data_IF_694112571634
#
_entry.id   IF_694112571634
#
_cell.length_a   1.000
_cell.length_b   1.000
_cell.length_c   1.000
_cell.angle_alpha   90.00
_cell.angle_beta   90.00
_cell.angle_gamma   90.00
#
_symmetry.space_group_name_H-M   'P 1'
#
loop_
_entity.id
_entity.type
_entity.pdbx_description
1 polymer ?
#
# COMPACT_ATOMS: atom_id res chain seq x y z
N UNK A 1 9.81 -23.33 15.27
CA UNK A 1 8.56 -22.87 14.02
C UNK A 1 9.64 -22.34 12.87
N UNK A 2 9.99 -23.34 11.79
CA UNK A 2 10.95 -22.85 10.63
C UNK A 2 9.88 -22.30 9.33
N UNK A 3 10.75 -21.14 9.34
CA UNK A 3 9.50 -20.50 8.05
C UNK A 3 10.48 -20.24 6.71
N UNK A 4 10.04 -21.37 5.58
CA UNK A 4 10.43 -21.34 4.50
C UNK A 4 10.16 -20.02 3.51
N UNK A 5 11.44 -19.45 2.78
CA UNK A 5 10.95 -18.46 1.76
C UNK A 5 10.00 -19.12 0.90
N UNK A 6 9.24 -18.17 0.45
CA UNK A 6 8.51 -18.32 -0.73
C UNK A 6 9.56 -18.30 -1.86
N UNK A 7 8.94 -18.38 -3.28
CA UNK A 7 9.43 -18.21 -4.47
C UNK A 7 10.21 -16.86 -4.78
N UNK A 8 9.17 -15.86 -3.87
CA UNK A 8 9.51 -14.41 -4.64
C UNK A 8 10.32 -13.92 -3.20
N UNK A 9 10.93 -15.42 -2.52
CA UNK A 9 12.34 -14.66 -1.21
C UNK A 9 11.41 -13.89 0.06
N UNK A 10 10.19 -14.11 -0.33
CA UNK A 10 9.53 -13.46 1.17
C UNK A 10 9.51 -14.82 1.95
N UNK A 11 9.68 -14.60 3.19
CA UNK A 11 9.09 -15.44 4.34
C UNK A 11 7.54 -16.01 4.45
N UNK A 12 7.45 -17.48 4.58
CA UNK A 12 6.32 -17.25 4.91
C UNK A 12 5.87 -18.76 6.13
N UNK A 13 4.79 -19.19 6.30
CA UNK A 13 4.55 -20.20 7.33
C UNK A 13 4.83 -21.21 6.70
N UNK A 14 5.28 -21.97 7.93
CA UNK A 14 5.40 -23.80 7.95
C UNK A 14 4.47 -24.32 8.98
N UNK A 15 4.29 -25.77 8.80
CA UNK A 15 3.37 -26.20 9.22
C UNK A 15 1.75 -25.94 10.01
N UNK A 16 1.06 -25.60 8.31
CA UNK A 16 0.21 -24.89 8.29
C UNK A 16 -0.46 -23.54 9.73
N UNK A 17 0.77 -23.36 10.16
CA UNK A 17 0.69 -22.18 11.05
C UNK A 17 1.91 -20.83 10.27
N UNK A 18 1.03 -20.01 9.83
CA UNK A 18 1.14 -18.50 9.42
C UNK A 18 0.85 -17.19 10.32
N UNK A 19 1.79 -17.00 11.42
CA UNK A 19 1.62 -15.80 12.07
C UNK A 19 1.69 -14.53 11.29
N UNK A 20 2.12 -14.20 10.41
CA UNK A 20 2.33 -13.48 9.20
C UNK A 20 0.34 -13.01 8.91
N UNK A 21 -0.17 -13.66 8.45
CA UNK A 21 -1.37 -14.38 7.93
C UNK A 21 -2.58 -13.46 8.90
N UNK A 22 -2.85 -13.58 10.49
CA UNK A 22 -3.22 -13.60 11.51
C UNK A 22 -4.06 -12.07 11.39
N UNK A 23 -5.61 -12.16 11.60
CA UNK A 23 -6.46 -11.05 11.29
C UNK A 23 -6.36 -10.17 11.99
N UNK A 24 -5.93 -9.12 11.11
CA UNK A 24 -5.80 -7.69 11.99
C UNK A 24 -6.66 -7.15 13.36
N UNK A 25 -8.03 -7.35 13.11
CA UNK A 25 -8.80 -7.41 14.30
C UNK A 25 -9.22 -8.50 15.35
N UNK A 26 -8.71 -9.57 15.00
CA UNK A 26 -8.68 -10.89 15.46
C UNK A 26 -7.59 -10.83 16.72
N UNK A 27 -8.79 -11.32 17.88
CA UNK A 27 -8.10 -11.57 19.56
C UNK A 27 -6.61 -12.76 19.34
N UNK A 28 -6.55 -13.28 18.21
CA UNK A 28 -5.67 -13.81 18.02
C UNK A 28 -4.32 -13.66 18.09
N UNK A 29 -4.26 -12.51 17.39
CA UNK A 29 -2.76 -11.21 18.12
C UNK A 29 -2.55 -11.28 19.34
N UNK A 30 -3.41 -11.14 20.22
CA UNK A 30 -3.15 -10.75 21.91
C UNK A 30 -3.09 -12.27 22.33
N UNK A 31 -3.48 -13.02 21.60
CA UNK A 31 -2.84 -14.09 22.22
C UNK A 31 -1.67 -14.60 22.14
N UNK A 32 -0.84 -13.98 21.93
CA UNK A 32 0.58 -14.18 21.80
C UNK A 32 1.30 -13.42 22.56
N UNK A 33 1.44 -14.15 23.29
CA UNK A 33 1.92 -13.25 24.91
C UNK A 33 3.55 -13.48 24.76
N UNK A 34 4.45 -13.22 25.38
CA UNK A 34 6.21 -13.06 25.68
C UNK A 34 5.97 -14.05 27.04
N UNK A 35 6.57 -14.98 27.41
CA UNK A 35 7.06 -15.55 28.57
C UNK A 35 7.44 -14.32 29.80
N UNK A 36 7.27 -14.41 30.73
CA UNK A 36 8.01 -13.94 31.78
C UNK A 36 9.73 -13.31 31.83
N UNK A 37 9.49 -12.12 31.86
CA UNK A 37 11.13 -11.22 31.60
C UNK A 37 11.46 -11.05 30.18
N UNK A 38 10.49 -11.84 29.29
CA UNK A 38 10.36 -11.22 28.13
C UNK A 38 9.69 -9.98 27.35
N UNK A 39 10.20 -9.40 25.92
CA UNK A 39 9.22 -8.63 25.40
C UNK A 39 9.03 -9.40 23.84
N UNK A 40 7.61 -8.88 23.24
CA UNK A 40 7.82 -8.84 21.69
C UNK A 40 8.26 -7.60 20.88
N UNK A 41 9.05 -7.89 20.20
CA UNK A 41 9.40 -6.70 19.31
C UNK A 41 8.95 -6.72 18.17
N UNK A 42 7.91 -6.14 17.59
CA UNK A 42 7.55 -6.04 15.89
C UNK A 42 8.18 -5.26 15.46
N UNK A 43 8.80 -5.30 14.27
CA UNK A 43 8.94 -3.94 13.70
C UNK A 43 8.83 -4.06 12.13
N UNK A 44 8.62 -3.06 11.21
CA UNK A 44 7.64 -3.09 9.67
C UNK A 44 8.22 -2.14 9.17
N UNK A 45 8.97 -2.06 8.14
CA UNK A 45 9.66 -0.79 7.08
C UNK A 45 8.33 -0.42 6.52
N UNK A 46 7.82 0.58 6.91
CA UNK A 46 7.05 1.32 6.29
C UNK A 46 7.03 1.95 4.97
N UNK A 47 5.88 1.52 4.34
CA UNK A 47 5.62 1.78 2.94
C UNK A 47 6.77 1.36 2.10
N UNK A 48 7.72 0.07 2.57
CA UNK A 48 8.95 -0.60 1.78
C UNK A 48 8.80 -0.68 0.00
N UNK A 49 7.36 -0.88 -0.36
CA UNK A 49 7.32 -1.25 -1.45
C UNK A 49 6.79 -0.30 -2.42
N UNK A 50 6.75 0.94 -1.84
CA UNK A 50 6.10 2.07 -2.32
C UNK A 50 7.54 2.91 -2.79
N UNK A 51 8.59 2.73 -1.66
CA UNK A 51 9.70 3.32 -1.58
C UNK A 51 10.63 3.03 -2.50
N UNK A 52 10.50 1.32 -2.28
CA UNK A 52 11.87 1.10 -3.26
C UNK A 52 11.24 1.20 -5.39
N UNK A 53 9.64 0.75 -5.29
CA UNK A 53 8.80 1.24 -6.53
C UNK A 53 9.41 2.58 -7.10
N UNK A 54 9.36 3.70 -6.51
CA UNK A 54 9.43 5.34 -6.62
C UNK A 54 11.50 5.18 -7.26
N UNK A 55 11.62 4.73 -6.22
CA UNK A 55 13.38 4.47 -6.15
C UNK A 55 13.94 3.87 -7.57
N UNK A 56 13.56 2.85 -8.33
CA UNK A 56 13.48 2.00 -8.89
C UNK A 56 12.77 2.51 -10.41
N UNK A 57 11.82 3.62 -10.16
CA UNK A 57 11.04 4.27 -11.56
C UNK A 57 11.62 5.40 -11.41
N UNK A 58 13.12 6.14 -10.65
CA UNK A 58 14.04 7.17 -10.54
C UNK A 58 12.98 8.26 -10.42
N UNK A 59 11.63 7.95 -9.61
CA UNK A 59 10.52 9.15 -9.66
C UNK A 59 11.21 9.86 -8.29
N UNK A 60 12.16 10.58 -8.63
CA UNK A 60 12.71 11.45 -7.49
C UNK A 60 11.75 12.37 -6.56
N UNK A 61 10.26 13.19 -6.88
CA UNK A 61 9.90 13.79 -6.11
C UNK A 61 9.09 13.18 -5.04
N UNK A 62 8.21 11.47 -5.17
CA UNK A 62 8.20 10.38 -4.47
C UNK A 62 9.66 10.30 -3.49
N UNK A 63 10.31 10.01 -4.01
CA UNK A 63 11.56 9.48 -2.97
C UNK A 63 11.99 10.88 -1.86
N UNK A 64 11.73 11.92 -2.69
CA UNK A 64 12.07 13.28 -1.33
C UNK A 64 10.68 13.31 -0.33
N UNK A 65 9.63 13.05 -0.80
CA UNK A 65 8.26 13.08 -0.27
C UNK A 65 8.05 12.09 0.88
N UNK A 66 8.59 10.98 0.56
CA UNK A 66 9.71 9.56 1.28
C UNK A 66 10.51 10.00 2.26
N UNK A 67 11.92 11.19 2.25
CA UNK A 67 12.63 11.71 2.91
C UNK A 67 11.85 12.23 3.74
N UNK A 68 11.27 13.43 2.80
CA UNK A 68 10.49 14.54 3.87
C UNK A 68 9.67 13.93 4.85
N UNK A 69 9.05 12.63 5.35
CA UNK A 69 8.41 11.86 5.79
C UNK A 69 6.65 12.36 5.62
N UNK A 70 6.40 12.73 4.22
CA UNK A 70 5.28 12.93 3.71
C UNK A 70 4.38 11.72 3.66
N UNK A 71 2.98 11.72 3.64
CA UNK A 71 2.20 10.46 3.78
C UNK A 71 1.45 10.35 1.78
N UNK A 72 2.49 9.78 1.01
CA UNK A 72 2.55 9.79 0.10
C UNK A 72 0.88 9.25 -0.53
N UNK A 73 0.34 7.92 0.40
CA UNK A 73 -1.00 7.74 0.09
C UNK A 73 -1.92 9.06 0.07
N UNK A 74 -1.60 10.30 1.32
CA UNK A 74 -2.57 11.09 1.43
C UNK A 74 -2.44 11.97 -0.05
N UNK A 75 -1.34 11.99 -0.42
CA UNK A 75 -0.89 12.99 -1.69
C UNK A 75 -1.45 12.19 -2.86
N UNK A 76 -1.56 10.83 -2.71
CA UNK A 76 -2.25 10.35 -4.03
C UNK A 76 -3.82 10.66 -4.11
N UNK A 77 -4.33 10.32 -2.94
CA UNK A 77 -5.93 10.94 -2.54
C UNK A 77 -6.01 12.07 -3.03
N UNK A 78 -5.42 13.04 -2.95
CA UNK A 78 -5.53 14.60 -3.10
C UNK A 78 -5.41 14.91 -4.33
N UNK A 79 -4.76 14.51 -5.07
CA UNK A 79 -5.11 14.04 -6.42
C UNK A 79 -6.17 13.88 -7.27
N UNK A 80 -6.38 12.36 -7.11
CA UNK A 80 -7.58 11.89 -7.32
C UNK A 80 -8.92 12.51 -7.05
N UNK A 81 -8.86 12.99 -5.55
CA UNK A 81 -10.24 13.48 -5.58
C UNK A 81 -9.97 15.34 -5.50
N UNK A 82 -8.79 16.12 -5.99
CA UNK A 82 -8.73 17.45 -6.12
C UNK A 82 -8.98 17.99 -4.71
N UNK A 83 -8.32 17.78 -3.49
CA UNK A 83 -8.19 18.03 -1.98
C UNK A 83 -6.80 18.28 -1.85
N UNK A 84 -6.69 19.10 -0.80
CA UNK A 84 -5.36 19.25 0.00
C UNK A 84 -4.94 17.85 0.36
N UNK A 85 -3.63 17.27 0.91
CA UNK A 85 -3.33 16.53 1.76
C UNK A 85 -4.12 16.76 3.27
N UNK A 86 -3.96 17.39 3.70
CA UNK A 86 -4.52 18.07 4.77
C UNK A 86 -6.43 17.35 5.27
N UNK A 87 -6.75 17.65 3.95
CA UNK A 87 -8.22 17.17 3.68
C UNK A 87 -8.67 15.69 3.87
N UNK A 88 -7.71 15.24 3.12
CA UNK A 88 -8.21 13.46 3.21
C UNK A 88 -7.90 12.75 4.31
N UNK A 89 -9.50 12.20 4.07
CA UNK A 89 -9.95 11.53 5.12
C UNK A 89 -9.64 9.42 5.39
N UNK A 90 -9.86 9.08 6.07
CA UNK A 90 -9.28 7.91 6.16
C UNK A 90 -9.77 6.74 5.02
N UNK A 91 -10.48 7.10 4.16
CA UNK A 91 -11.02 6.48 3.37
C UNK A 91 -10.57 6.79 2.48
N UNK A 92 -10.45 7.75 1.75
CA UNK A 92 -9.63 7.95 0.17
C UNK A 92 -8.41 8.02 0.65
N UNK A 93 -7.80 7.76 1.58
CA UNK A 93 -6.14 7.56 1.83
C UNK A 93 -6.12 5.71 1.84
N UNK A 94 -7.29 5.17 1.88
CA UNK A 94 -6.97 3.76 1.71
C UNK A 94 -7.17 3.99 0.25
N UNK A 95 -8.07 4.63 -0.94
CA UNK A 95 -8.52 4.76 -2.22
C UNK A 95 -6.89 5.00 -2.52
N UNK A 96 -6.29 5.96 -2.32
CA UNK A 96 -4.74 6.08 -2.86
C UNK A 96 -3.74 5.51 -2.43
N UNK A 97 -3.77 4.60 -1.34
CA UNK A 97 -2.87 3.49 -1.31
C UNK A 97 -3.12 2.25 -1.62
N UNK A 98 -4.70 1.69 -2.04
CA UNK A 98 -4.69 0.59 -2.97
C UNK A 98 -4.41 1.14 -4.35
N UNK A 99 -4.03 2.00 -4.73
CA UNK A 99 -4.32 3.09 -6.50
C UNK A 99 -2.21 2.95 -6.53
N UNK A 100 -1.73 3.60 -5.52
CA UNK A 100 -0.40 3.69 -5.60
C UNK A 100 -0.34 1.72 -5.79
N UNK A 101 -0.34 0.74 -5.12
CA UNK A 101 -0.12 -0.39 -4.96
C UNK A 101 -0.29 -1.31 -5.81
N UNK A 102 -1.88 -1.05 -6.23
CA UNK A 102 -2.42 -2.22 -7.36
C UNK A 102 -2.37 -1.60 -8.96
N UNK A 103 -2.16 -0.03 -8.64
CA UNK A 103 -1.65 0.29 -10.32
C UNK A 103 0.07 0.06 -10.98
N UNK A 104 0.42 0.46 -9.58
CA UNK A 104 1.97 -0.02 -10.40
C UNK A 104 2.25 -1.65 -10.42
N UNK A 105 1.55 -2.29 -9.61
CA UNK A 105 1.66 -3.67 -10.38
C UNK A 105 0.27 -3.95 -11.60
N UNK A 106 -0.09 -2.79 -12.35
CA UNK A 106 -0.73 -3.11 -13.40
C UNK A 106 -2.01 -3.56 -13.31
N UNK A 107 -3.16 -3.75 -12.11
CA UNK A 107 -3.80 -3.48 -11.85
C UNK A 107 -5.29 -2.66 -12.62
N UNK A 108 -6.15 -3.58 -13.34
CA UNK A 108 -7.14 -2.96 -14.18
C UNK A 108 -8.30 -2.37 -13.03
N UNK A 109 -8.99 -1.40 -13.72
CA UNK A 109 -9.95 -0.72 -12.88
C UNK A 109 -11.30 -1.74 -12.15
N UNK A 110 -11.42 -3.04 -13.11
CA UNK A 110 -12.65 -3.82 -12.49
C UNK A 110 -11.84 -4.88 -11.36
N UNK A 111 -10.80 -5.13 -11.40
CA UNK A 111 -9.91 -5.56 -9.86
C UNK A 111 -9.66 -4.69 -9.12
N UNK A 112 -9.45 -3.20 -9.08
CA UNK A 112 -9.23 -2.38 -8.28
C UNK A 112 -11.06 -1.67 -7.55
N UNK A 113 -11.75 -1.40 -8.34
CA UNK A 113 -12.94 -1.68 -8.14
C UNK A 113 -13.34 -3.08 -6.76
N UNK A 114 -13.22 -3.97 -7.09
CA UNK A 114 -13.08 -5.65 -6.46
C UNK A 114 -12.17 -5.10 -5.06
N UNK A 115 -11.05 -4.65 -5.13
CA UNK A 115 -10.56 -5.11 -3.49
C UNK A 115 -11.18 -4.15 -3.22
N UNK A 116 -11.26 -2.52 -3.53
CA UNK A 116 -11.93 -2.10 -2.28
C UNK A 116 -13.47 -1.98 -1.91
N UNK A 117 -13.86 -2.61 -2.50
CA UNK A 117 -15.16 -3.25 -1.96
C UNK A 117 -15.30 -4.24 -1.05
N UNK A 118 -14.43 -5.19 -1.15
CA UNK A 118 -13.27 -6.22 0.16
C UNK A 118 -13.38 -5.26 1.64
N UNK A 119 -12.85 -4.06 1.00
CA UNK A 119 -12.85 -2.95 2.39
C UNK A 119 -14.30 -1.75 2.54
N UNK A 120 -14.70 -2.58 2.06
CA UNK A 120 -16.32 -1.64 2.59
C UNK A 120 -16.50 -0.37 2.00
N UNK A 121 -15.04 0.01 0.75
CA UNK A 121 -15.44 1.16 0.15
C UNK A 121 -15.75 0.95 -1.05
N UNK A 122 -17.01 1.58 -1.31
CA UNK A 122 -18.08 1.21 -3.10
C UNK A 122 -17.38 2.81 -3.79
N UNK A 123 -17.09 2.28 -4.76
CA UNK A 123 -16.27 3.05 -6.19
C UNK A 123 -16.95 2.81 -7.00
N UNK A 124 -17.58 3.36 -8.09
CA UNK A 124 -18.64 3.04 -9.37
C UNK A 124 -17.30 2.79 -9.93
N UNK A 125 -17.71 1.78 -11.28
CA UNK A 125 -16.99 1.25 -12.28
C UNK A 125 -15.97 2.33 -13.44
N UNK A 126 -16.88 3.68 -13.56
CA UNK A 126 -16.20 4.48 -13.77
C UNK A 126 -15.23 5.79 -13.84
N UNK A 127 -15.70 5.65 -11.82
CA UNK A 127 -14.83 5.95 -11.15
C UNK A 127 -13.40 5.22 -10.62
N UNK A 128 -13.63 3.53 -10.89
CA UNK A 128 -12.09 3.12 -10.73
C UNK A 128 -11.48 3.31 -11.85
N UNK A 129 -12.39 3.48 -13.32
CA UNK A 129 -11.42 3.82 -13.98
C UNK A 129 -10.60 5.22 -14.16
N UNK A 130 -11.52 6.21 -14.16
CA UNK A 130 -10.72 7.23 -13.90
C UNK A 130 -9.52 7.20 -12.79
N UNK A 131 -9.48 6.78 -11.54
CA UNK A 131 -8.62 6.69 -10.48
C UNK A 131 -7.44 6.01 -11.83
N UNK A 132 -7.58 4.81 -12.01
CA UNK A 132 -6.38 4.52 -12.82
C UNK A 132 -5.81 4.85 -13.58
N UNK A 133 -6.77 6.01 -14.40
CA UNK A 133 -6.41 6.45 -15.50
C UNK A 133 -5.74 7.75 -14.84
N UNK A 134 -5.85 8.85 -14.04
CA UNK A 134 -5.51 9.42 -13.08
C UNK A 134 -3.87 9.01 -12.87
N UNK A 135 -3.84 8.19 -12.14
CA UNK A 135 -2.13 7.29 -11.72
C UNK A 135 -1.54 7.31 -13.32
N UNK A 136 -2.07 6.56 -14.18
CA UNK A 136 -0.84 6.24 -15.08
C UNK A 136 -0.66 7.84 -15.84
N UNK A 137 -1.63 8.85 -16.00
CA UNK A 137 -1.70 9.99 -16.43
C UNK A 137 -0.04 10.60 -15.91
N UNK A 138 -0.12 10.71 -14.41
CA UNK A 138 0.95 11.48 -13.71
C UNK A 138 2.19 10.70 -13.82
N UNK A 139 2.34 9.19 -14.06
CA UNK A 139 3.33 8.48 -14.17
C UNK A 139 4.11 8.88 -15.74
N UNK A 140 3.15 9.24 -16.64
CA UNK A 140 3.82 9.74 -18.02
C UNK A 140 4.32 11.20 -17.57
N UNK A 141 3.70 11.71 -17.10
CA UNK A 141 4.31 13.40 -16.63
C UNK A 141 5.38 13.54 -16.16
N UNK A 142 5.57 12.60 -15.51
CA UNK A 142 7.10 12.44 -14.72
C UNK A 142 8.38 11.71 -15.45
N UNK A 143 7.91 10.98 -16.59
CA UNK A 143 8.48 10.51 -17.53
C UNK A 143 9.22 11.99 -18.40
N UNK A 144 8.29 12.33 -19.18
CA UNK A 144 8.59 13.33 -19.61
C UNK A 144 9.34 14.99 -19.40
N UNK A 145 9.39 15.30 -18.05
CA UNK A 145 10.34 15.76 -17.17
C UNK A 145 11.70 15.38 -17.28
N UNK A 146 11.79 14.43 -17.14
CA UNK A 146 13.15 13.41 -17.27
C UNK A 146 14.32 13.51 -18.37
N UNK A 147 13.84 14.55 -19.03
CA UNK A 147 14.57 14.37 -20.17
C UNK A 147 15.04 16.09 -20.74
#
# INVERSE_FOLDING_TARGET
MLFRSAHTGRWGGDDKLNLQNLPRKSPLKKAIIPPADYVICDSDSSQIEARTLAWLAEQNDLVEAFANGQDVYKIMAAAIYKKTPQQVDQNERFVGKTTILGAGYGMGASKFQAQLRNFLVEVEVEESKRIIDTYRSEEHTSELQSH
#
